data_IF_060935717175
#
_entry.id   IF_060935717175
#
_cell.length_a   1.000
_cell.length_b   1.000
_cell.length_c   1.000
_cell.angle_alpha   90.00
_cell.angle_beta   90.00
_cell.angle_gamma   90.00
#
_symmetry.space_group_name_H-M   'P 1'
#
loop_
_entity.id
_entity.type
_entity.pdbx_description
1 polymer ?
#
# COMPACT_ATOMS: atom_id res chain seq x y z
N UNK A 1 1.42 -0.55 15.26
CA UNK A 1 1.09 0.16 14.00
C UNK A 1 2.10 0.29 13.53
N UNK A 2 2.00 -0.10 12.05
CA UNK A 2 3.67 -0.32 10.97
C UNK A 2 3.29 1.20 9.89
N UNK A 3 3.20 2.12 10.43
CA UNK A 3 3.34 3.26 9.94
C UNK A 3 4.11 3.62 9.01
N UNK A 4 5.54 3.63 9.10
CA UNK A 4 6.53 4.09 8.88
C UNK A 4 6.94 3.75 7.13
N UNK A 5 6.93 4.51 6.18
CA UNK A 5 6.92 4.48 4.88
C UNK A 5 7.48 5.96 4.17
N UNK A 6 7.75 5.58 3.11
CA UNK A 6 7.70 6.92 1.93
C UNK A 6 7.67 6.22 0.28
N UNK A 7 7.98 6.96 -0.80
CA UNK A 7 7.40 7.07 -2.09
C UNK A 7 8.63 7.12 -2.95
N UNK A 8 8.53 6.31 -3.69
CA UNK A 8 10.21 6.52 -4.55
C UNK A 8 9.16 6.63 -6.09
N UNK A 9 9.72 7.51 -6.82
CA UNK A 9 9.16 7.61 -8.34
C UNK A 9 10.56 7.59 -9.29
N UNK A 10 10.01 6.65 -9.98
CA UNK A 10 11.00 6.59 -11.23
C UNK A 10 10.28 5.46 -12.82
N UNK A 11 10.77 5.09 -13.64
CA UNK A 11 10.26 4.62 -14.59
C UNK A 11 11.24 2.95 -13.80
N UNK A 12 10.23 1.70 -14.20
CA UNK A 12 10.93 0.37 -13.57
C UNK A 12 12.45 0.28 -13.82
N UNK A 13 12.99 0.82 -15.31
CA UNK A 13 14.24 0.67 -15.91
C UNK A 13 15.17 1.54 -15.37
N UNK A 14 14.80 3.05 -14.78
CA UNK A 14 15.44 4.44 -14.27
C UNK A 14 15.89 3.55 -12.50
N UNK A 15 15.12 3.16 -12.12
CA UNK A 15 14.93 2.63 -10.75
C UNK A 15 16.36 1.88 -10.02
N UNK A 16 17.09 2.76 -8.77
CA UNK A 16 18.51 2.44 -9.06
C UNK A 16 18.63 1.74 -8.00
N UNK A 17 19.12 0.36 -7.81
CA UNK A 17 19.06 -0.82 -7.09
C UNK A 17 18.95 -0.78 -5.44
N UNK A 18 19.95 0.11 -5.07
CA UNK A 18 20.63 0.31 -3.60
C UNK A 18 18.83 1.08 -3.22
N UNK A 19 18.48 2.21 -3.52
CA UNK A 19 17.35 3.01 -3.46
C UNK A 19 15.79 1.78 -3.55
N UNK A 20 16.19 1.29 -4.18
CA UNK A 20 14.56 0.48 -4.60
C UNK A 20 14.58 -0.85 -3.64
N UNK A 21 16.28 -1.05 -3.10
CA UNK A 21 16.19 -1.81 -1.96
C UNK A 21 15.79 -1.18 -0.38
N UNK A 22 16.27 0.04 -0.37
CA UNK A 22 15.68 0.96 1.02
C UNK A 22 14.39 1.18 0.92
N UNK A 23 13.84 1.15 0.16
CA UNK A 23 12.16 1.59 -0.23
C UNK A 23 11.50 0.04 0.24
N UNK A 24 12.00 -1.14 -0.12
CA UNK A 24 11.56 -2.42 0.47
C UNK A 24 11.76 -2.64 1.76
N UNK A 25 13.31 -2.37 1.80
CA UNK A 25 13.65 -2.38 3.43
C UNK A 25 12.26 -1.77 4.54
N UNK A 26 11.87 -0.16 4.15
CA UNK A 26 11.14 0.52 5.22
C UNK A 26 9.89 -0.05 4.94
N UNK A 27 9.68 -0.06 3.86
CA UNK A 27 7.79 -0.19 3.14
C UNK A 27 7.28 -1.39 3.87
N UNK A 28 8.22 -2.67 3.43
CA UNK A 28 8.09 -4.05 3.73
C UNK A 28 8.76 -5.14 5.19
N UNK A 29 9.85 -4.76 4.90
CA UNK A 29 11.07 -5.44 5.35
C UNK A 29 11.16 -4.96 7.13
N UNK A 30 11.10 -4.08 7.51
CA UNK A 30 10.58 -2.94 8.78
C UNK A 30 9.71 -3.46 9.21
N UNK A 31 8.19 -3.28 8.90
CA UNK A 31 7.29 -4.20 9.18
C UNK A 31 7.26 -5.43 9.45
N UNK A 32 7.82 -6.18 8.41
CA UNK A 32 7.69 -7.90 9.00
C UNK A 32 8.96 -8.17 10.25
N UNK A 33 9.71 -7.48 9.98
CA UNK A 33 10.68 -7.70 11.25
C UNK A 33 10.16 -6.89 12.76
N UNK A 34 9.45 -6.26 12.70
CA UNK A 34 8.33 -5.63 14.18
C UNK A 34 7.53 -6.85 14.23
N UNK A 35 6.51 -7.39 13.34
CA UNK A 35 5.97 -8.20 13.46
C UNK A 35 6.25 -9.20 14.22
N UNK A 36 7.37 -9.93 13.86
CA UNK A 36 8.03 -11.17 14.27
C UNK A 36 8.93 -10.66 16.06
N UNK A 37 9.00 -9.61 15.72
CA UNK A 37 9.09 -9.30 17.43
C UNK A 37 8.25 -9.24 18.61
N UNK A 38 7.19 -8.76 17.65
CA UNK A 38 5.65 -8.61 18.63
C UNK A 38 5.06 -9.40 19.10
N UNK A 39 4.85 -10.68 17.80
CA UNK A 39 4.41 -11.90 17.84
C UNK A 39 4.12 -12.85 19.17
N UNK A 40 5.94 -13.13 19.35
CA UNK A 40 5.60 -14.33 20.68
C UNK A 40 4.61 -13.67 21.90
N UNK A 41 5.08 -12.55 21.84
CA UNK A 41 4.34 -11.63 23.46
C UNK A 41 2.74 -11.91 22.77
N UNK A 42 2.53 -11.51 22.14
CA UNK A 42 0.99 -10.99 21.51
C UNK A 42 0.40 -12.90 21.56
N UNK A 43 0.80 -13.74 21.26
CA UNK A 43 0.58 -15.34 21.06
C UNK A 43 0.62 -15.99 22.54
N UNK A 44 1.38 -15.61 23.11
CA UNK A 44 1.26 -15.69 24.81
C UNK A 44 0.04 -15.29 25.61
N UNK A 45 -0.14 -14.06 25.29
CA UNK A 45 -1.09 -13.32 25.60
C UNK A 45 -2.76 -13.35 25.53
N UNK A 46 -2.90 -14.76 23.90
CA UNK A 46 -3.75 -14.85 23.16
C UNK A 46 -4.78 -13.22 22.61
N UNK A 47 -4.07 -12.11 22.71
CA UNK A 47 -4.36 -10.95 22.13
C UNK A 47 -3.11 -10.20 21.89
N UNK A 48 -3.92 -9.29 20.50
CA UNK A 48 -2.86 -8.90 20.03
C UNK A 48 -3.87 -8.07 18.70
N UNK A 49 -3.40 -6.47 18.39
CA UNK A 49 -3.78 -5.99 17.05
C UNK A 49 -2.51 -5.72 16.51
N UNK A 50 -2.56 -5.95 14.73
CA UNK A 50 -1.32 -5.39 14.20
C UNK A 50 -2.17 -4.79 12.91
N UNK A 51 -1.50 -3.19 13.26
CA UNK A 51 -2.29 -2.65 11.62
C UNK A 51 -1.13 -2.08 10.62
N UNK A 52 -1.07 -2.41 9.70
CA UNK A 52 -0.54 -2.18 8.40
C UNK A 52 -0.83 -1.36 7.50
N UNK A 53 -0.23 0.24 7.34
CA UNK A 53 -0.39 1.03 6.65
C UNK A 53 0.38 1.51 4.76
N UNK A 54 -0.63 0.58 4.66
CA UNK A 54 -0.32 0.56 3.04
C UNK A 54 -1.31 1.70 2.36
N UNK A 55 -1.13 1.91 1.03
CA UNK A 55 -1.98 2.87 -0.16
C UNK A 55 -3.03 2.41 -0.53
N UNK A 56 -3.99 3.43 -1.40
CA UNK A 56 -4.25 2.83 -2.57
C UNK A 56 -3.55 2.42 -3.48
N UNK A 57 -1.86 2.85 -3.69
CA UNK A 57 -1.06 2.38 -4.67
C UNK A 57 -0.58 0.83 -4.32
N UNK A 58 -1.10 0.10 -3.45
CA UNK A 58 -1.29 -1.24 -3.07
C UNK A 58 -2.39 -1.79 -4.42
N UNK A 59 -3.69 -1.27 -4.43
CA UNK A 59 -4.27 -1.80 -5.76
C UNK A 59 -4.77 -1.58 -7.22
N UNK A 60 -3.59 -0.63 -7.06
CA UNK A 60 -3.49 0.17 -8.67
C UNK A 60 -2.17 0.59 -8.52
N UNK A 61 -1.43 0.79 -9.37
CA UNK A 61 -0.22 1.70 -9.75
C UNK A 61 -0.65 2.89 -10.45
N UNK A 62 0.26 3.99 -10.25
CA UNK A 62 0.42 4.98 -11.18
C UNK A 62 1.17 4.73 -11.79
N UNK A 63 1.42 5.70 -12.86
CA UNK A 63 3.52 6.15 -13.94
C UNK A 63 3.95 6.43 -13.07
N UNK A 64 5.61 5.93 -13.14
CA UNK A 64 6.76 6.42 -12.28
C UNK A 64 6.29 5.59 -10.86
N UNK A 65 5.27 4.95 -10.22
CA UNK A 65 5.17 4.36 -8.87
C UNK A 65 5.13 3.27 -9.02
N UNK A 66 5.82 1.84 -10.01
CA UNK A 66 5.79 0.88 -9.78
C UNK A 66 6.51 0.22 -8.70
N UNK A 67 7.37 0.83 -8.56
CA UNK A 67 8.25 0.32 -6.68
C UNK A 67 7.55 0.53 -5.46
N UNK A 68 7.03 1.68 -5.21
CA UNK A 68 5.99 2.24 -4.36
C UNK A 68 4.91 1.42 -4.17
N UNK A 69 4.10 1.18 -5.21
CA UNK A 69 3.01 0.39 -5.25
C UNK A 69 3.03 -1.22 -5.12
N UNK A 70 4.15 -1.75 -5.82
CA UNK A 70 4.05 -3.05 -5.46
C UNK A 70 4.91 -3.59 -3.78
N UNK A 71 5.60 -2.66 -3.40
CA UNK A 71 6.20 -2.78 -1.82
C UNK A 71 5.11 -2.85 -0.80
N UNK A 72 3.83 -1.86 -1.37
CA UNK A 72 2.62 -1.64 -0.41
C UNK A 72 1.67 -3.15 -0.79
N UNK A 73 1.46 -3.26 -2.33
CA UNK A 73 0.74 -4.47 -2.25
C UNK A 73 1.51 -5.78 -1.82
N UNK A 74 2.66 -5.95 -1.97
CA UNK A 74 3.27 -6.84 -1.04
C UNK A 74 3.00 -6.85 0.57
N UNK A 75 3.11 -5.69 1.12
CA UNK A 75 2.58 -5.49 2.59
C UNK A 75 1.22 -6.03 2.76
N UNK A 76 0.17 -5.05 1.93
CA UNK A 76 -1.17 -5.70 1.66
C UNK A 76 -1.25 -7.18 1.96
N UNK A 77 -0.88 -7.82 0.68
CA UNK A 77 -1.20 -9.20 0.53
C UNK A 77 -0.70 -10.24 1.60
N UNK A 78 0.62 -10.20 2.36
CA UNK A 78 1.11 -10.45 3.39
C UNK A 78 0.33 -10.19 4.45
N UNK A 79 -0.55 -8.69 4.57
CA UNK A 79 -1.43 -8.80 6.00
C UNK A 79 -2.53 -9.90 5.80
N UNK A 80 -3.02 -9.94 4.55
CA UNK A 80 -4.40 -10.66 4.38
C UNK A 80 -3.86 -11.80 4.80
N UNK A 81 -2.55 -13.03 4.55
CA UNK A 81 -1.76 -14.16 5.05
C UNK A 81 -1.59 -13.94 6.62
N UNK A 82 -1.08 -12.85 7.09
CA UNK A 82 -1.07 -12.86 8.81
C UNK A 82 -2.58 -13.10 9.18
N UNK A 83 -4.09 -12.49 8.85
CA UNK A 83 -4.93 -12.29 9.54
C UNK A 83 -5.10 -13.59 9.37
N UNK A 84 -4.94 -14.65 8.38
CA UNK A 84 -5.69 -15.91 8.25
C UNK A 84 -5.14 -16.94 9.42
N UNK A 85 -3.54 -16.40 9.76
CA UNK A 85 -2.83 -17.31 10.70
C UNK A 85 -3.13 -17.17 12.08
N UNK A 86 -3.14 -15.56 12.41
CA UNK A 86 -3.47 -15.23 13.58
C UNK A 86 -5.01 -15.24 14.23
N UNK A 87 -5.73 -15.14 12.92
CA UNK A 87 -7.22 -15.67 13.97
C UNK A 87 -7.84 -16.65 14.83
N UNK A 88 -7.03 -17.56 14.68
CA UNK A 88 -7.37 -18.73 15.64
C UNK A 88 -6.30 -18.62 16.81
N UNK A 89 -5.48 -17.60 17.17
CA UNK A 89 -5.22 -17.42 17.91
C UNK A 89 -5.73 -16.39 18.89
N UNK A 90 -6.70 -15.34 18.53
CA UNK A 90 -6.64 -14.26 19.22
C UNK A 90 -5.85 -12.91 18.52
N UNK A 91 -5.68 -12.88 17.92
CA UNK A 91 -4.93 -12.09 17.01
C UNK A 91 -5.33 -10.92 15.97
N UNK A 92 -5.59 -9.81 15.89
CA UNK A 92 -6.17 -9.12 15.29
C UNK A 92 -4.64 -8.73 14.13
N UNK A 93 -5.30 -8.70 12.97
CA UNK A 93 -4.47 -7.84 11.90
C UNK A 93 -5.25 -7.71 10.55
N UNK A 94 -4.90 -6.15 10.28
CA UNK A 94 -5.65 -5.40 8.84
C UNK A 94 -5.12 -4.40 8.58
N UNK A 95 -5.46 -4.37 7.32
CA UNK A 95 -4.79 -3.07 6.57
C UNK A 95 -5.54 -1.70 6.96
N UNK A 96 -4.52 -0.90 6.80
CA UNK A 96 -5.35 0.65 6.84
C UNK A 96 -4.39 1.49 5.75
N UNK A 97 -5.50 1.72 4.29
CA UNK A 97 -5.59 1.85 3.06
C UNK A 97 -6.04 3.07 2.68
N UNK A 98 -4.97 3.88 3.21
CA UNK A 98 -5.58 5.56 2.66
C UNK A 98 -5.24 5.97 0.95
N UNK A 99 -6.04 7.03 0.83
CA UNK A 99 -6.17 7.72 -0.60
C UNK A 99 -4.72 9.14 0.17
N UNK A 100 -5.61 10.23 -0.44
CA UNK A 100 -4.64 11.29 -1.09
C UNK A 100 -5.07 12.09 0.74
N UNK A 101 -4.15 12.17 1.57
CA UNK A 101 -4.22 13.10 2.89
C UNK A 101 -2.83 14.00 3.18
N UNK A 102 -3.51 15.52 3.58
CA UNK A 102 -2.63 16.44 3.72
C UNK A 102 -1.65 15.93 4.90
N UNK A 103 -0.75 15.35 4.53
CA UNK A 103 0.55 15.15 5.39
C UNK A 103 1.94 15.43 4.41
N UNK A 104 2.75 15.53 5.17
CA UNK A 104 4.03 15.57 4.61
C UNK A 104 4.48 14.57 3.76
N UNK A 105 3.89 13.56 3.37
CA UNK A 105 4.35 12.56 2.35
C UNK A 105 4.65 13.08 1.48
N UNK A 106 4.00 13.90 0.36
CA UNK A 106 4.07 14.93 -0.79
C UNK A 106 5.78 15.83 -0.80
N UNK A 107 6.21 15.91 0.26
CA UNK A 107 7.55 16.29 0.76
C UNK A 107 8.55 15.52 0.07
N UNK A 108 9.57 16.37 -0.49
CA UNK A 108 11.09 15.56 -0.61
C UNK A 108 11.72 14.86 0.22
N UNK A 109 11.43 15.34 1.71
CA UNK A 109 11.88 13.79 2.53
C UNK A 109 11.21 12.55 2.24
N UNK A 110 9.49 12.69 1.80
CA UNK A 110 9.40 11.51 1.99
C UNK A 110 8.36 11.04 0.92
N UNK A 111 8.79 11.72 -0.31
CA UNK A 111 8.28 11.57 -1.51
C UNK A 111 9.83 11.08 -2.51
N UNK A 112 10.32 10.57 -2.54
CA UNK A 112 12.02 10.41 -3.60
C UNK A 112 12.08 9.98 -4.67
N UNK A 113 13.22 10.22 -5.63
CA UNK A 113 12.95 10.24 -6.81
C UNK A 113 14.58 9.71 -7.59
N UNK A 114 14.59 8.89 -8.36
CA UNK A 114 15.78 8.41 -9.53
C UNK A 114 16.63 9.63 -9.54
N UNK A 115 17.79 9.62 -9.40
CA UNK A 115 18.50 10.65 -9.89
C UNK A 115 18.89 10.07 -11.81
N UNK A 116 18.74 8.30 -11.98
CA UNK A 116 18.88 8.16 -13.72
C UNK A 116 17.72 8.74 -14.20
N UNK A 117 17.84 9.36 -15.24
CA UNK A 117 17.09 9.79 -16.27
C UNK A 117 17.27 9.35 -17.60
N UNK A 118 16.08 8.47 -18.24
CA UNK A 118 16.31 8.08 -19.46
C UNK A 118 15.33 8.68 -20.61
N UNK A 119 15.47 9.28 -22.03
CA UNK A 119 14.38 10.16 -22.35
C UNK A 119 13.49 9.91 -23.16
N UNK A 120 13.40 8.69 -23.09
CA UNK A 120 12.30 7.94 -23.39
C UNK A 120 11.30 7.72 -23.04
N UNK A 121 11.52 7.85 -21.30
CA UNK A 121 10.52 8.30 -20.57
C UNK A 121 10.30 9.69 -19.90
N UNK A 122 10.58 10.33 -20.54
CA UNK A 122 9.80 11.96 -20.09
C UNK A 122 8.70 12.29 -20.78
N UNK A 123 8.07 11.45 -21.50
CA UNK A 123 6.74 12.15 -21.79
C UNK A 123 5.72 11.15 -20.61
N UNK A 124 6.17 9.96 -20.09
CA UNK A 124 5.12 9.51 -19.37
C UNK A 124 5.32 9.54 -17.65
N UNK A 125 6.95 9.17 -17.37
CA UNK A 125 7.43 9.33 -16.26
C UNK A 125 7.45 10.68 -15.70
N UNK A 126 8.59 11.43 -16.62
CA UNK A 126 9.48 12.46 -16.41
C UNK A 126 7.65 13.39 -15.60
N UNK A 127 6.91 13.79 -16.22
CA UNK A 127 5.70 14.20 -15.42
C UNK A 127 5.31 14.26 -14.08
N UNK A 128 5.95 12.53 -13.37
CA UNK A 128 5.51 11.82 -12.11
C UNK A 128 6.74 12.43 -11.02
N UNK A 129 8.07 12.49 -11.66
CA UNK A 129 8.76 13.02 -11.32
C UNK A 129 8.71 13.68 -9.88
N UNK A 130 9.58 13.77 -8.94
CA UNK A 130 9.35 14.75 -7.78
C UNK A 130 10.19 16.14 -8.43
N UNK A 131 9.96 17.14 -7.88
CA UNK A 131 9.87 18.72 -8.36
C UNK A 131 9.43 19.09 -10.08
N UNK A 132 8.39 17.94 -10.69
CA UNK A 132 7.85 18.30 -11.49
C UNK A 132 6.24 18.36 -11.44
N UNK A 133 6.06 18.41 -10.52
CA UNK A 133 4.38 19.01 -9.86
C UNK A 133 4.78 19.54 -8.58
N UNK A 134 3.55 20.46 -8.64
CA UNK A 134 3.46 21.09 -7.12
C UNK A 134 3.31 20.23 -5.87
N UNK A 135 3.53 20.53 -4.92
CA UNK A 135 3.24 20.17 -3.78
C UNK A 135 2.45 21.40 -3.14
N UNK A 136 0.96 20.68 -3.19
CA UNK A 136 0.30 21.30 -2.69
C UNK A 136 -0.74 21.86 -1.40
N UNK A 137 -0.13 20.72 -0.62
CA UNK A 137 -1.01 20.33 0.04
C UNK A 137 -2.81 20.74 0.20
N UNK A 138 -3.07 20.57 -0.70
CA UNK A 138 -4.48 20.41 -0.72
C UNK A 138 -5.93 19.09 -1.02
N UNK A 139 -4.85 18.44 -0.52
CA UNK A 139 -5.51 16.90 -0.42
C UNK A 139 -7.20 17.00 0.32
N UNK A 140 -7.54 16.09 -0.11
CA UNK A 140 -8.87 15.84 0.75
C UNK A 140 -8.78 15.31 1.99
N UNK A 141 -7.80 14.52 2.04
CA UNK A 141 -8.29 13.64 3.64
C UNK A 141 -7.40 14.52 4.87
N UNK A 142 -8.44 14.39 6.27
CA UNK A 142 -7.55 15.14 7.06
C UNK A 142 -6.97 13.96 7.85
N UNK A 143 -5.67 13.98 8.02
CA UNK A 143 -4.85 13.23 8.90
C UNK A 143 -5.68 12.93 10.49
N UNK A 144 -6.22 13.75 10.99
CA UNK A 144 -6.68 13.44 12.45
C UNK A 144 -7.92 13.02 12.40
N UNK A 145 -9.03 12.95 11.61
CA UNK A 145 -9.94 12.39 11.21
C UNK A 145 -10.07 10.88 10.96
N UNK A 146 -8.74 10.64 9.88
CA UNK A 146 -8.27 9.08 9.84
C UNK A 146 -7.76 8.64 10.73
N UNK A 147 -6.93 9.34 12.28
CA UNK A 147 -6.47 8.67 12.96
C UNK A 147 -7.76 8.34 14.01
N UNK A 148 -8.68 8.69 14.53
CA UNK A 148 -9.94 8.89 15.17
C UNK A 148 -10.73 7.61 14.23
N UNK A 149 -10.75 7.69 13.31
CA UNK A 149 -11.50 6.78 12.71
C UNK A 149 -11.12 5.32 12.93
N UNK A 150 -9.73 5.15 12.74
CA UNK A 150 -8.51 4.23 13.14
C UNK A 150 -9.42 3.36 14.69
N UNK A 151 -8.75 4.22 15.53
CA UNK A 151 -8.95 4.40 17.36
C UNK A 151 -10.73 3.98 16.90
N UNK A 152 -11.28 4.75 16.89
CA UNK A 152 -12.56 3.50 16.69
C UNK A 152 -12.79 2.65 16.21
N UNK A 153 -12.53 2.36 14.92
CA UNK A 153 -13.01 0.81 14.33
C UNK A 153 -11.63 0.15 15.49
N UNK A 154 -10.78 0.01 15.81
CA UNK A 154 -9.72 -0.66 17.12
C UNK A 154 -10.62 -0.98 18.32
N UNK A 155 -11.60 -0.50 18.58
CA UNK A 155 -12.21 -0.67 20.00
C UNK A 155 -13.39 -1.13 19.58
N UNK A 156 -13.76 -1.20 18.68
CA UNK A 156 -15.29 -2.14 17.49
C UNK A 156 -14.82 -3.07 18.23
N UNK A 157 -16.35 -3.65 17.84
CA UNK A 157 -16.46 -5.14 17.63
C UNK A 157 -16.28 -5.93 16.46
N UNK A 158 -16.17 -5.05 15.36
CA UNK A 158 -15.78 -5.48 14.02
C UNK A 158 -15.12 -5.20 13.26
N UNK A 159 -14.02 -5.46 12.60
CA UNK A 159 -12.85 -5.38 11.91
C UNK A 159 -12.36 -5.70 10.55
N UNK A 160 -12.46 -4.62 9.54
CA UNK A 160 -12.46 -4.33 7.79
C UNK A 160 -10.75 -5.27 8.04
N UNK A 161 -11.04 -6.21 7.00
CA UNK A 161 -9.42 -6.53 6.48
C UNK A 161 -8.72 -5.56 6.07
N UNK A 162 -9.42 -4.50 5.07
CA UNK A 162 -8.84 -3.34 4.70
C UNK A 162 -9.54 -2.25 5.13
N UNK A 163 -9.35 -0.92 6.07
CA UNK A 163 -10.05 0.27 5.87
C UNK A 163 -9.62 1.18 5.01
N UNK A 164 -9.96 1.37 4.18
CA UNK A 164 -9.70 1.97 2.57
C UNK A 164 -10.37 3.32 3.52
N UNK A 165 -9.49 4.05 3.53
CA UNK A 165 -9.80 5.61 3.56
C UNK A 165 -9.80 6.54 2.92
N UNK A 166 -11.12 7.76 2.91
CA UNK A 166 -11.06 8.55 1.64
C UNK A 166 -12.04 8.12 0.48
N UNK A 167 -12.55 9.32 0.55
CA UNK A 167 -13.70 9.29 -0.36
C UNK A 167 -13.49 8.92 -1.89
N UNK A 168 -12.01 9.02 -2.46
CA UNK A 168 -11.37 9.59 -3.92
C UNK A 168 -10.75 8.06 -3.58
N UNK A 169 -10.41 7.63 -2.42
CA UNK A 169 -9.93 6.02 -2.24
C UNK A 169 -10.57 5.02 -2.32
N UNK A 170 -11.72 5.31 -1.64
CA UNK A 170 -12.86 4.00 -2.32
C UNK A 170 -13.12 3.91 -3.98
N UNK A 171 -13.64 5.33 -4.00
CA UNK A 171 -13.86 5.34 -5.74
C UNK A 171 -12.71 5.08 -6.24
N UNK A 172 -11.75 4.83 -6.53
CA UNK A 172 -10.16 4.94 -7.02
C UNK A 172 -9.95 2.98 -6.89
N UNK A 173 -10.23 2.08 -5.88
CA UNK A 173 -10.17 0.97 -5.44
C UNK A 173 -11.23 0.80 -6.19
N UNK A 174 -12.47 0.38 -6.00
CA UNK A 174 -14.08 0.14 -6.09
C UNK A 174 -13.61 -0.10 -8.50
N UNK A 175 -13.22 1.32 -8.74
CA UNK A 175 -13.03 1.16 -10.05
C UNK A 175 -11.90 0.19 -10.45
N UNK A 176 -10.95 0.34 -10.12
CA UNK A 176 -9.87 -0.71 -9.94
C UNK A 176 -10.14 -2.25 -10.05
N UNK A 177 -10.69 -2.82 -9.45
CA UNK A 177 -11.77 -4.04 -9.23
C UNK A 177 -12.55 -4.41 -9.86
N UNK A 178 -13.61 -3.88 -10.37
CA UNK A 178 -13.77 -3.50 -11.53
C UNK A 178 -13.54 -3.94 -12.75
N UNK A 179 -12.45 -3.01 -12.78
CA UNK A 179 -11.63 -3.36 -14.38
C UNK A 179 -10.90 -4.79 -14.06
N UNK A 180 -10.42 -5.00 -12.93
CA UNK A 180 -9.83 -6.28 -12.78
C UNK A 180 -10.76 -7.68 -13.19
N UNK A 181 -11.91 -7.37 -12.77
CA UNK A 181 -13.01 -8.40 -12.84
C UNK A 181 -13.57 -8.67 -14.26
N UNK A 182 -13.82 -7.63 -14.97
CA UNK A 182 -14.51 -7.50 -15.96
C UNK A 182 -12.98 -7.94 -16.88
N UNK A 183 -12.07 -7.73 -17.14
CA UNK A 183 -10.64 -8.53 -17.69
C UNK A 183 -10.89 -10.14 -17.90
N UNK A 184 -11.12 -10.37 -16.16
CA UNK A 184 -11.36 -12.27 -15.96
C UNK A 184 -12.41 -12.60 -16.42
N UNK A 185 -13.79 -11.73 -16.91
CA UNK A 185 -14.71 -12.39 -16.91
C UNK A 185 -14.40 -12.21 -18.66
N UNK A 186 -13.60 -11.33 -19.26
CA UNK A 186 -13.31 -11.67 -20.86
C UNK A 186 -12.51 -12.68 -21.10
N UNK A 187 -11.36 -13.02 -20.46
CA UNK A 187 -10.74 -14.06 -20.76
C UNK A 187 -10.70 -15.49 -19.69
N UNK A 188 -12.27 -15.57 -19.63
CA UNK A 188 -12.72 -16.82 -18.56
C UNK A 188 -12.32 -18.12 -19.56
N UNK A 189 -12.81 -18.20 -20.34
CA UNK A 189 -13.08 -19.22 -21.61
C UNK A 189 -11.40 -19.64 -21.85
N UNK A 190 -10.20 -18.51 -22.22
CA UNK A 190 -8.97 -18.92 -22.51
C UNK A 190 -8.19 -19.25 -21.49
N UNK A 191 -8.40 -18.83 -20.33
CA UNK A 191 -8.46 -19.34 -18.98
C UNK A 191 -8.36 -20.91 -18.57
N UNK A 192 -9.73 -21.24 -18.92
CA UNK A 192 -10.37 -22.33 -18.38
C UNK A 192 -9.40 -23.79 -19.47
N UNK A 193 -8.87 -23.32 -20.65
CA UNK A 193 -8.05 -24.13 -21.75
C UNK A 193 -7.14 -24.56 -21.15
N UNK A 194 -6.07 -24.18 -20.04
CA UNK A 194 -5.09 -24.63 -18.86
C UNK A 194 -5.54 -25.68 -18.12
N UNK A 195 -6.92 -26.07 -17.94
CA UNK A 195 -7.24 -27.03 -17.07
C UNK A 195 -6.76 -28.64 -17.90
N UNK A 196 -7.13 -29.56 -17.19
CA UNK A 196 -6.83 -31.41 -17.86
C UNK A 196 -8.16 -31.72 -18.01
N UNK A 197 -8.69 -32.50 -19.22
CA UNK A 197 -10.03 -32.80 -19.19
C UNK A 197 -10.23 -34.31 -18.86
#
# INVERSE_FOLDING_TARGET
VNNAGYGYRSAVEEGEGEEVQKLYDTNLFGPVALIKAVLPKMREQKAGFILNVTSIAAARSAVGSAYYASSKAALELLTDGLRKELAPLGIVAMVVQPGAFRTRFYDNTSLQGTKTTISDYESTVGKSRPGNFAVTHNQAGDPDRAGKIIVDVVHGDRYPAILTLGKDAVTAVKSSLEAKIKELDEWADVSAQADFE
#
